data_IF_169822944631
#
_entry.id   IF_169822944631
#
_cell.length_a   1.000
_cell.length_b   1.000
_cell.length_c   1.000
_cell.angle_alpha   90.00
_cell.angle_beta   90.00
_cell.angle_gamma   90.00
#
_symmetry.space_group_name_H-M   'P 1'
#
loop_
_entity.id
_entity.type
_entity.pdbx_description
1 polymer ?
#
# COMPACT_ATOMS: atom_id res chain seq x y z
N UNK A 1 73.86 25.96 32.20
CA UNK A 1 73.72 24.59 31.52
C UNK A 1 72.64 23.52 31.80
N UNK A 2 71.94 22.81 31.30
CA UNK A 2 70.45 22.20 30.52
C UNK A 2 70.65 21.09 31.64
N UNK A 3 69.78 20.94 32.55
CA UNK A 3 68.51 19.39 31.96
C UNK A 3 67.31 19.67 32.93
N UNK A 4 65.92 19.40 31.84
CA UNK A 4 65.34 18.92 32.76
C UNK A 4 64.61 18.18 33.20
N UNK A 5 64.10 17.75 34.66
CA UNK A 5 63.18 16.62 34.94
C UNK A 5 61.72 16.82 35.12
N UNK A 6 60.90 15.93 34.86
CA UNK A 6 59.53 15.81 35.17
C UNK A 6 59.38 15.28 36.00
N UNK A 7 57.84 15.60 37.12
CA UNK A 7 57.51 14.66 37.43
C UNK A 7 55.93 15.38 37.90
N UNK A 8 55.08 14.77 37.26
CA UNK A 8 53.67 14.38 36.84
C UNK A 8 53.02 14.38 38.42
N UNK A 9 51.60 15.77 38.50
CA UNK A 9 50.81 15.34 39.68
C UNK A 9 49.71 15.28 38.55
N UNK A 10 48.98 13.78 38.73
CA UNK A 10 47.79 12.74 38.69
C UNK A 10 46.37 14.02 38.72
N UNK A 11 46.16 14.67 37.91
CA UNK A 11 44.32 15.32 38.04
C UNK A 11 43.34 14.77 37.58
N UNK A 12 42.79 13.77 37.89
CA UNK A 12 41.06 12.86 37.24
C UNK A 12 40.68 13.89 37.21
N UNK A 13 40.56 14.55 35.53
CA UNK A 13 38.81 15.06 35.52
C UNK A 13 37.61 14.42 35.47
N UNK A 14 36.89 13.86 35.96
CA UNK A 14 35.63 13.18 35.75
C UNK A 14 35.21 14.45 34.85
N UNK A 15 35.01 13.96 33.35
CA UNK A 15 34.48 14.39 32.05
C UNK A 15 33.64 13.88 32.00
N UNK A 16 32.04 14.58 32.67
CA UNK A 16 30.97 14.34 32.49
C UNK A 16 30.51 14.29 31.42
N UNK A 17 29.99 13.41 30.43
CA UNK A 17 29.46 13.31 29.29
C UNK A 17 27.79 13.66 29.12
N UNK A 18 27.47 14.95 29.57
CA UNK A 18 26.26 15.31 29.38
C UNK A 18 26.33 15.15 27.59
N UNK A 19 25.35 13.96 27.47
CA UNK A 19 24.63 14.09 26.13
C UNK A 19 23.70 15.66 26.28
N UNK A 20 24.37 15.23 24.86
CA UNK A 20 23.51 16.88 23.83
C UNK A 20 22.14 16.68 23.35
N UNK A 21 20.90 16.47 24.50
CA UNK A 21 19.87 16.42 23.86
C UNK A 21 19.68 18.25 23.34
N UNK A 22 20.46 18.26 21.75
CA UNK A 22 19.83 18.93 20.58
C UNK A 22 18.45 18.43 20.46
N UNK A 23 17.57 19.12 20.37
CA UNK A 23 16.38 18.72 20.26
C UNK A 23 16.21 19.03 18.41
N UNK A 24 15.40 17.81 18.08
CA UNK A 24 15.61 17.74 16.37
C UNK A 24 14.27 18.99 15.88
N UNK A 25 15.25 19.86 15.34
CA UNK A 25 14.28 21.03 14.61
C UNK A 25 14.05 19.93 13.60
N UNK A 26 12.76 19.66 13.80
CA UNK A 26 11.74 18.96 12.21
C UNK A 26 11.70 20.48 12.13
N UNK A 27 12.43 20.36 10.38
CA UNK A 27 11.51 21.75 9.44
C UNK A 27 10.27 21.69 9.57
N UNK A 28 9.59 21.88 10.62
CA UNK A 28 7.85 21.95 10.69
C UNK A 28 7.66 22.99 9.59
N UNK A 29 6.92 22.93 8.54
CA UNK A 29 6.21 23.48 8.01
C UNK A 29 5.27 24.24 9.17
N UNK A 30 5.14 25.57 8.77
CA UNK A 30 3.68 26.01 10.08
C UNK A 30 2.71 26.06 8.86
N UNK A 31 1.66 24.82 9.79
CA UNK A 31 0.50 24.72 9.75
C UNK A 31 -0.90 25.68 10.34
N UNK A 32 -1.66 25.99 8.99
CA UNK A 32 -2.10 27.24 9.95
C UNK A 32 -3.85 25.99 9.61
N UNK A 33 -4.49 26.53 10.46
CA UNK A 33 -6.27 25.77 10.65
C UNK A 33 -7.36 27.08 10.19
N UNK A 34 -8.28 26.60 9.56
CA UNK A 34 -9.26 27.63 8.41
C UNK A 34 -10.80 26.44 9.05
N UNK A 35 -11.46 27.73 8.50
CA UNK A 35 -12.89 27.16 8.90
C UNK A 35 -13.78 27.66 7.31
N UNK A 36 -14.05 27.08 6.14
CA UNK A 36 -15.09 26.99 5.41
C UNK A 36 -16.57 27.68 5.22
N UNK A 37 -17.10 28.14 4.31
CA UNK A 37 -18.12 28.45 4.40
C UNK A 37 -19.31 27.95 4.62
N UNK A 38 -19.13 26.24 4.88
CA UNK A 38 -19.90 25.44 5.49
C UNK A 38 -19.97 24.89 6.95
N UNK A 39 -18.96 25.21 7.35
CA UNK A 39 -17.84 25.01 8.98
C UNK A 39 -17.19 23.93 8.72
N UNK A 40 -16.45 23.70 7.69
CA UNK A 40 -15.75 22.60 7.80
C UNK A 40 -14.71 22.84 8.36
N UNK A 41 -13.43 22.52 9.16
CA UNK A 41 -12.23 22.95 9.43
C UNK A 41 -11.36 22.26 8.50
N UNK A 42 -10.15 22.77 7.85
CA UNK A 42 -9.03 22.20 7.60
C UNK A 42 -7.54 23.06 7.54
N UNK A 43 -6.90 22.47 7.27
CA UNK A 43 -5.51 23.04 7.58
C UNK A 43 -4.55 23.05 5.88
N UNK A 44 -4.23 24.04 5.84
CA UNK A 44 -2.86 24.55 5.34
C UNK A 44 -1.58 24.60 5.55
N UNK A 45 -0.66 24.09 4.71
CA UNK A 45 0.92 24.43 5.31
C UNK A 45 0.95 25.55 4.17
N UNK A 46 2.03 26.38 5.37
CA UNK A 46 2.75 27.70 4.62
C UNK A 46 3.58 27.55 3.48
N UNK A 47 3.68 28.67 2.70
CA UNK A 47 4.37 28.20 0.92
C UNK A 47 4.31 27.35 0.34
N UNK A 48 3.25 26.59 0.51
CA UNK A 48 2.98 24.90 -0.67
C UNK A 48 2.45 25.70 -1.97
N UNK A 49 2.91 25.37 -2.99
CA UNK A 49 2.39 26.33 -4.13
C UNK A 49 1.08 25.34 -4.91
N UNK A 50 1.09 24.35 -3.82
CA UNK A 50 -0.24 23.40 -4.43
C UNK A 50 -1.63 23.95 -3.74
N UNK A 51 -1.67 24.91 -2.55
CA UNK A 51 -2.77 25.36 -2.24
C UNK A 51 -3.16 24.64 -1.56
N UNK A 52 -3.21 23.11 -1.43
CA UNK A 52 -3.40 22.35 -0.86
C UNK A 52 -4.61 22.21 0.76
N UNK A 53 -5.83 21.71 0.51
CA UNK A 53 -6.75 21.94 2.07
C UNK A 53 -6.54 20.63 2.64
N UNK A 54 -6.43 19.86 3.40
CA UNK A 54 -6.36 18.83 4.06
C UNK A 54 -7.42 19.31 5.05
N UNK A 55 -8.20 18.65 5.08
CA UNK A 55 -9.64 18.30 5.83
C UNK A 55 -9.65 16.92 6.59
N UNK A 56 -10.31 16.93 8.02
CA UNK A 56 -10.54 15.76 8.74
C UNK A 56 -12.11 15.72 9.02
N UNK A 57 -12.82 14.90 8.59
CA UNK A 57 -14.35 14.55 8.57
C UNK A 57 -14.32 14.33 9.86
N UNK A 58 -15.59 14.45 10.72
CA UNK A 58 -15.84 13.73 11.86
C UNK A 58 -15.83 12.50 12.48
N UNK A 59 -15.80 11.70 11.42
CA UNK A 59 -15.68 9.91 11.77
C UNK A 59 -14.06 10.08 10.94
N UNK A 60 -13.57 10.67 10.80
CA UNK A 60 -11.78 10.47 10.76
C UNK A 60 -11.45 10.26 9.34
N UNK A 61 -12.11 10.54 8.16
CA UNK A 61 -11.82 10.56 6.90
C UNK A 61 -11.00 11.87 6.50
N UNK A 62 -9.72 11.74 6.30
CA UNK A 62 -8.76 12.48 5.76
C UNK A 62 -9.68 12.84 4.36
N UNK A 63 -9.43 13.89 3.76
CA UNK A 63 -9.56 14.66 2.51
C UNK A 63 -8.48 15.35 2.46
N UNK A 64 -7.72 15.21 1.08
CA UNK A 64 -7.08 15.96 0.42
C UNK A 64 -7.03 16.67 -0.61
N UNK A 65 -7.31 17.68 -0.68
CA UNK A 65 -7.98 18.83 -2.00
C UNK A 65 -7.03 19.25 -2.81
N UNK A 66 -6.28 19.48 -3.85
CA UNK A 66 -5.94 21.18 -4.52
C UNK A 66 -6.77 21.03 -5.67
N UNK A 67 -6.15 22.29 -5.81
CA UNK A 67 -7.20 22.54 -7.63
C UNK A 67 -6.38 22.86 -9.03
N UNK A 68 -6.40 21.96 -10.00
CA UNK A 68 -5.79 22.53 -11.11
C UNK A 68 -7.02 22.03 -12.01
N UNK A 69 -7.11 23.97 -12.51
CA UNK A 69 -7.85 23.89 -13.78
C UNK A 69 -7.36 23.47 -14.97
N UNK A 70 -6.36 23.51 -15.26
CA UNK A 70 -5.84 23.32 -16.48
C UNK A 70 -6.57 21.75 -17.35
N UNK A 71 -7.74 21.31 -16.94
CA UNK A 71 -8.43 20.22 -17.91
C UNK A 71 -10.10 20.03 -16.80
N UNK A 72 -10.96 19.73 -17.23
CA UNK A 72 -12.37 19.86 -16.61
C UNK A 72 -12.64 18.19 -16.09
N UNK A 73 -11.20 17.89 -15.23
CA UNK A 73 -11.45 16.69 -14.55
C UNK A 73 -10.67 16.26 -13.31
N UNK A 74 -10.82 15.80 -12.70
CA UNK A 74 -10.57 15.22 -11.46
C UNK A 74 -9.73 14.17 -11.32
N UNK A 75 -8.28 14.10 -10.97
CA UNK A 75 -7.63 12.78 -10.67
C UNK A 75 -7.95 12.37 -8.93
N UNK A 76 -8.38 11.28 -8.59
CA UNK A 76 -9.07 10.71 -7.33
C UNK A 76 -7.94 9.51 -6.82
N UNK A 77 -7.64 9.63 -5.87
CA UNK A 77 -7.36 8.40 -5.11
C UNK A 77 -7.96 8.35 -3.66
N UNK A 78 -8.59 6.81 -3.38
CA UNK A 78 -8.93 6.52 -2.26
C UNK A 78 -7.86 5.87 -1.25
N UNK A 79 -6.97 5.34 -0.98
CA UNK A 79 -6.19 5.42 0.47
C UNK A 79 -6.64 4.41 1.65
N UNK A 80 -6.46 3.18 1.38
CA UNK A 80 -6.02 2.76 2.80
C UNK A 80 -4.82 2.01 3.83
N UNK A 81 -5.19 2.95 4.65
CA UNK A 81 -3.94 2.67 5.47
C UNK A 81 -3.49 1.47 5.41
N UNK A 82 -3.75 0.10 4.88
CA UNK A 82 -3.45 -0.94 5.45
C UNK A 82 -2.73 -1.65 4.10
N UNK A 83 -1.93 -2.42 4.26
CA UNK A 83 -1.38 -3.05 2.73
C UNK A 83 -1.12 -4.71 3.35
N UNK A 84 0.24 -5.31 2.25
CA UNK A 84 0.56 -7.15 3.23
C UNK A 84 1.17 -6.78 4.10
N UNK A 85 1.86 -5.93 5.00
CA UNK A 85 2.28 -6.65 6.05
C UNK A 85 1.35 -6.67 7.49
N UNK A 86 0.02 -6.19 7.20
CA UNK A 86 -0.84 -6.62 8.02
C UNK A 86 -1.69 -8.20 7.74
N UNK A 87 -1.09 -8.42 6.73
CA UNK A 87 -1.53 -10.14 6.06
C UNK A 87 -1.69 -10.80 7.70
N UNK A 88 -2.56 -11.56 7.80
CA UNK A 88 -2.16 -12.46 8.85
C UNK A 88 -0.70 -13.83 8.39
N UNK A 89 -0.53 -14.11 8.91
CA UNK A 89 0.78 -14.91 8.79
C UNK A 89 0.41 -16.40 8.09
N UNK A 90 -0.64 -16.65 8.16
CA UNK A 90 -1.22 -18.15 7.56
C UNK A 90 -2.21 -17.44 6.72
N UNK A 91 -2.31 -16.76 6.26
CA UNK A 91 -2.97 -15.68 4.95
C UNK A 91 -2.70 -14.53 3.87
N UNK A 92 -0.88 -14.61 4.13
CA UNK A 92 -0.43 -14.02 3.09
C UNK A 92 -1.05 -13.96 1.56
N UNK A 93 -0.95 -12.68 1.28
CA UNK A 93 -1.23 -12.26 -0.37
C UNK A 93 -2.90 -11.42 0.07
N UNK A 94 -3.12 -11.65 1.11
CA UNK A 94 -4.48 -11.61 1.65
C UNK A 94 -5.02 -10.16 1.48
N UNK A 95 -4.29 -8.86 1.42
CA UNK A 95 -4.62 -7.62 1.00
C UNK A 95 -4.49 -7.35 -0.60
N UNK A 96 -3.61 -7.94 -1.50
CA UNK A 96 -3.74 -7.55 -3.03
C UNK A 96 -4.85 -8.47 -3.51
N UNK A 97 -5.35 -9.51 -2.43
CA UNK A 97 -6.51 -10.73 -3.06
C UNK A 97 -7.99 -9.78 -2.52
N UNK A 98 -7.99 -8.98 -1.77
CA UNK A 98 -8.69 -7.91 -1.15
C UNK A 98 -9.71 -6.97 -2.15
N UNK A 99 -8.06 -6.02 -2.48
CA UNK A 99 -7.87 -5.22 -3.37
C UNK A 99 -8.62 -5.83 -5.06
N UNK A 100 -8.86 -6.81 -5.86
CA UNK A 100 -9.68 -7.85 -6.42
C UNK A 100 -10.60 -7.51 -6.34
N UNK A 101 -10.80 -7.71 -5.08
CA UNK A 101 -12.42 -8.32 -4.44
C UNK A 101 -13.08 -6.74 -4.82
N UNK A 102 -13.06 -6.05 -4.28
CA UNK A 102 -13.57 -4.51 -3.96
C UNK A 102 -14.08 -4.07 -5.10
N UNK A 103 -13.38 -4.65 -6.00
CA UNK A 103 -13.85 -4.35 -7.23
C UNK A 103 -15.27 -4.94 -8.06
N UNK A 104 -15.36 -6.47 -7.23
CA UNK A 104 -16.60 -7.46 -7.25
C UNK A 104 -17.86 -7.08 -7.67
N UNK A 105 -18.28 -5.77 -7.10
CA UNK A 105 -19.24 -4.88 -6.50
C UNK A 105 -19.75 -5.41 -4.90
N UNK A 106 -20.65 -5.21 -4.71
CA UNK A 106 -21.76 -4.92 -3.32
C UNK A 106 -22.91 -6.18 -3.60
N UNK A 107 -23.94 -5.71 -2.39
CA UNK A 107 -25.00 -6.30 -2.24
C UNK A 107 -26.28 -5.79 -3.30
N UNK A 108 -25.97 -4.34 -3.56
CA UNK A 108 -26.29 -3.46 -4.64
C UNK A 108 -25.96 -3.18 -6.42
N UNK A 109 -24.46 -3.52 -5.98
CA UNK A 109 -23.99 -3.74 -7.58
C UNK A 109 -23.26 -4.96 -7.69
N UNK A 110 -23.66 -5.48 -9.16
CA UNK A 110 -23.21 -6.62 -9.77
C UNK A 110 -23.72 -8.06 -9.38
N UNK A 111 -25.21 -7.95 -8.90
CA UNK A 111 -26.20 -8.96 -8.63
C UNK A 111 -27.52 -8.63 -8.93
N UNK A 112 -28.25 -10.30 -9.71
CA UNK A 112 -29.78 -10.19 -10.18
C UNK A 112 -30.53 -10.32 -8.89
N UNK A 113 -30.09 -10.79 -7.67
CA UNK A 113 -30.57 -11.55 -6.99
C UNK A 113 -29.84 -11.77 -5.83
N UNK A 114 -29.50 -10.42 -4.70
CA UNK A 114 -28.49 -10.40 -3.50
C UNK A 114 -29.42 -11.86 -2.54
N UNK A 115 -30.55 -12.03 -2.42
CA UNK A 115 -31.05 -12.99 -1.29
C UNK A 115 -30.54 -14.47 -1.39
N UNK A 116 -30.66 -14.46 -2.68
CA UNK A 116 -30.28 -15.85 -2.95
C UNK A 116 -28.57 -15.61 -2.95
N UNK A 117 -28.20 -14.84 -3.70
CA UNK A 117 -26.39 -15.06 -4.10
C UNK A 117 -25.72 -15.33 -2.09
N UNK A 118 -26.04 -14.24 -1.19
CA UNK A 118 -25.52 -14.34 -0.18
C UNK A 118 -25.31 -15.64 0.53
N UNK A 119 -26.29 -16.44 0.41
CA UNK A 119 -26.56 -17.67 1.08
C UNK A 119 -25.77 -18.77 0.30
N UNK A 120 -25.67 -18.42 -1.14
CA UNK A 120 -24.77 -19.25 -2.29
C UNK A 120 -23.35 -18.89 -1.48
N UNK A 121 -22.84 -17.37 -1.63
CA UNK A 121 -21.42 -17.32 -1.07
C UNK A 121 -21.14 -17.63 0.34
N UNK A 122 -22.41 -17.51 1.32
CA UNK A 122 -21.96 -17.98 2.30
C UNK A 122 -21.17 -19.67 2.19
N UNK A 123 -22.46 -20.49 1.66
CA UNK A 123 -22.04 -22.00 1.83
C UNK A 123 -20.47 -21.98 0.68
N UNK A 124 -20.12 -21.02 0.24
CA UNK A 124 -18.60 -20.98 -0.90
C UNK A 124 -17.78 -21.20 0.42
N UNK A 125 -17.59 -19.79 1.14
CA UNK A 125 -17.19 -19.42 2.17
C UNK A 125 -17.05 -20.54 3.43
N UNK A 126 -18.26 -21.36 4.16
CA UNK A 126 -17.63 -22.53 4.78
C UNK A 126 -17.03 -23.76 3.93
N UNK A 127 -17.28 -23.51 2.77
CA UNK A 127 -16.49 -24.90 2.07
C UNK A 127 -14.77 -24.42 1.81
N UNK A 128 -14.38 -23.00 2.10
CA UNK A 128 -13.19 -22.89 1.67
C UNK A 128 -12.58 -23.11 3.02
N UNK A 129 -13.27 -22.56 3.81
CA UNK A 129 -12.66 -23.15 5.40
C UNK A 129 -12.66 -24.48 5.92
N UNK A 130 -13.53 -25.36 5.18
CA UNK A 130 -13.22 -26.52 5.75
C UNK A 130 -11.95 -27.10 4.14
N UNK A 131 -12.01 -26.72 3.45
CA UNK A 131 -10.79 -26.88 2.08
C UNK A 131 -9.36 -26.45 2.88
N UNK A 132 -9.35 -25.35 3.47
CA UNK A 132 -8.06 -24.94 4.42
C UNK A 132 -7.88 -26.04 5.36
N UNK A 133 -8.88 -26.49 6.23
CA UNK A 133 -8.30 -26.82 7.49
C UNK A 133 -8.52 -28.56 6.99
N UNK A 134 -8.87 -29.38 6.20
CA UNK A 134 -8.42 -30.40 5.78
C UNK A 134 -6.69 -30.54 5.13
N UNK A 135 -6.67 -31.98 6.04
CA UNK A 135 -5.03 -32.34 5.60
C UNK A 135 -5.39 -33.57 4.62
N UNK A 136 -5.97 -34.54 4.41
CA UNK A 136 -6.27 -35.45 3.25
C UNK A 136 -6.26 -35.04 2.00
N UNK A 137 -5.86 -35.38 0.80
CA UNK A 137 -5.48 -34.96 -0.39
C UNK A 137 -6.68 -34.92 -1.01
N UNK A 138 -7.35 -36.40 -0.64
CA UNK A 138 -8.37 -37.04 -1.44
C UNK A 138 -9.78 -36.32 -0.87
N UNK A 139 -10.13 -35.74 0.61
CA UNK A 139 -10.65 -35.14 1.00
C UNK A 139 -11.13 -33.60 0.34
N UNK A 140 -9.67 -33.25 0.27
CA UNK A 140 -9.69 -31.61 0.06
C UNK A 140 -9.73 -31.51 -1.51
N UNK A 141 -9.77 -32.60 -2.47
CA UNK A 141 -9.98 -32.44 -3.91
C UNK A 141 -11.26 -32.63 -3.87
N UNK A 142 -12.53 -33.18 -3.53
CA UNK A 142 -13.58 -33.49 -2.74
C UNK A 142 -14.18 -32.20 -2.68
N UNK A 143 -13.63 -31.68 -1.75
CA UNK A 143 -14.62 -30.42 -0.94
C UNK A 143 -14.15 -29.24 -2.14
N UNK A 144 -13.01 -29.04 -3.02
CA UNK A 144 -13.01 -28.06 -4.04
C UNK A 144 -13.76 -28.13 -5.30
N UNK A 145 -14.05 -29.68 -5.21
CA UNK A 145 -15.61 -30.17 -6.40
C UNK A 145 -16.83 -29.22 -6.03
N UNK A 146 -16.62 -28.69 -4.81
CA UNK A 146 -17.57 -29.20 -4.23
C UNK A 146 -18.09 -27.24 -4.15
N UNK A 147 -16.96 -26.96 -4.06
CA UNK A 147 -16.37 -24.76 -3.78
C UNK A 147 -16.73 -24.82 -5.32
N UNK A 148 -16.48 -25.24 -6.77
CA UNK A 148 -16.33 -25.41 -8.22
C UNK A 148 -17.88 -25.37 -8.31
N UNK A 149 -18.68 -26.25 -7.87
CA UNK A 149 -20.37 -26.80 -8.34
C UNK A 149 -21.18 -25.72 -7.83
N UNK A 150 -20.85 -25.33 -6.45
CA UNK A 150 -21.25 -24.28 -5.79
C UNK A 150 -21.40 -22.84 -6.51
N UNK A 151 -20.29 -22.60 -6.36
CA UNK A 151 -19.32 -21.05 -7.38
C UNK A 151 -20.28 -21.03 -9.14
N UNK A 152 -20.03 -22.32 -9.33
CA UNK A 152 -20.75 -22.17 -10.82
C UNK A 152 -22.56 -21.75 -10.85
N UNK A 153 -23.12 -22.18 -9.40
CA UNK A 153 -24.35 -22.07 -9.59
C UNK A 153 -24.48 -20.44 -9.07
N UNK A 154 -23.78 -19.73 -8.07
CA UNK A 154 -24.15 -18.44 -7.70
C UNK A 154 -23.23 -17.31 -9.03
N UNK A 155 -22.17 -18.38 -10.19
CA UNK A 155 -21.91 -17.10 -11.03
C UNK A 155 -23.21 -16.87 -11.66
N UNK A 156 -24.16 -17.69 -12.24
CA UNK A 156 -25.32 -17.71 -13.13
C UNK A 156 -26.03 -16.38 -12.59
N UNK A 157 -26.34 -15.62 -11.21
CA UNK A 157 -26.79 -14.55 -10.58
C UNK A 157 -25.85 -13.46 -10.09
N UNK A 158 -24.63 -13.92 -10.44
CA UNK A 158 -23.74 -12.71 -10.47
C UNK A 158 -23.06 -11.74 -11.72
N UNK A 159 -23.42 -10.93 -11.67
CA UNK A 159 -22.95 -9.78 -12.64
C UNK A 159 -21.80 -9.54 -12.60
N UNK A 160 -20.96 -9.93 -13.46
CA UNK A 160 -19.26 -9.71 -13.46
C UNK A 160 -18.98 -8.38 -14.38
N UNK A 161 -18.22 -7.73 -13.93
CA UNK A 161 -17.72 -6.49 -13.99
C UNK A 161 -18.03 -5.31 -14.17
N UNK A 162 -19.69 -5.13 -13.23
CA UNK A 162 -20.14 -4.07 -13.40
C UNK A 162 -19.91 -2.36 -12.77
N UNK A 163 -19.42 -2.49 -11.49
CA UNK A 163 -18.64 -1.53 -11.45
C UNK A 163 -17.54 -0.87 -12.62
N UNK A 164 -16.80 -1.77 -13.11
CA UNK A 164 -15.80 -1.13 -14.34
C UNK A 164 -16.79 -0.87 -15.38
N UNK A 165 -18.01 -1.27 -15.78
CA UNK A 165 -18.82 -0.61 -16.49
C UNK A 165 -19.67 0.87 -16.53
N UNK A 166 -20.04 0.77 -14.92
CA UNK A 166 -20.65 1.74 -14.81
C UNK A 166 -19.32 2.85 -14.04
N UNK A 167 -18.44 2.85 -14.01
CA UNK A 167 -17.07 3.37 -13.54
C UNK A 167 -17.03 4.07 -14.96
N UNK A 168 -16.50 3.04 -15.77
CA UNK A 168 -16.42 3.69 -17.87
C UNK A 168 -17.59 4.64 -18.71
N UNK A 169 -18.69 4.17 -17.82
CA UNK A 169 -19.70 4.93 -18.32
C UNK A 169 -19.65 6.70 -18.16
N UNK A 170 -19.38 6.65 -17.13
CA UNK A 170 -18.96 8.04 -16.19
C UNK A 170 -17.78 8.69 -16.81
N UNK A 171 -17.47 8.13 -17.63
CA UNK A 171 -16.17 8.42 -18.62
C UNK A 171 -14.47 8.32 -18.07
N UNK A 172 -14.39 7.54 -16.86
CA UNK A 172 -13.09 7.56 -16.13
C UNK A 172 -12.28 6.84 -16.63
N UNK A 173 -10.88 7.49 -16.89
CA UNK A 173 -9.81 7.11 -17.47
C UNK A 173 -8.89 6.55 -16.09
N UNK A 174 -7.81 5.34 -16.73
CA UNK A 174 -7.10 5.02 -15.11
C UNK A 174 -7.71 4.29 -14.60
N UNK A 175 -8.47 3.98 -14.47
CA UNK A 175 -9.35 3.06 -13.36
C UNK A 175 -8.15 1.82 -12.92
N UNK A 176 -7.81 1.72 -11.72
CA UNK A 176 -6.96 0.97 -11.27
C UNK A 176 -6.71 0.68 -10.14
N UNK A 177 -6.18 -0.16 -9.14
CA UNK A 177 -5.36 -0.07 -7.71
C UNK A 177 -4.17 -0.87 -7.77
N UNK A 178 -3.94 -0.62 -6.67
CA UNK A 178 -2.55 -1.55 -6.38
C UNK A 178 -2.42 -1.78 -4.50
N UNK A 179 -1.81 -2.52 -4.03
CA UNK A 179 -1.75 -2.51 -2.50
C UNK A 179 -0.07 -2.90 -2.90
N UNK A 180 0.58 -2.60 -1.90
CA UNK A 180 1.63 -2.54 -1.30
C UNK A 180 2.29 -2.83 0.17
N UNK A 181 3.20 -2.55 0.98
CA UNK A 181 3.49 -2.84 2.29
C UNK A 181 2.25 -2.73 3.04
N UNK A 182 2.16 -1.17 2.82
CA UNK A 182 1.35 -0.39 3.79
C UNK A 182 0.14 0.50 3.79
N UNK A 183 -0.28 0.05 2.55
CA UNK A 183 -1.29 0.77 1.64
C UNK A 183 -2.21 -0.05 0.20
N UNK A 184 -3.39 0.30 0.48
CA UNK A 184 -3.98 -0.21 -0.49
C UNK A 184 -4.43 1.10 -1.56
N UNK A 185 -4.48 1.42 -2.54
CA UNK A 185 -4.96 2.82 -3.11
C UNK A 185 -5.81 2.66 -4.42
N UNK A 186 -6.80 2.82 -4.72
CA UNK A 186 -7.86 2.83 -5.88
C UNK A 186 -7.90 4.26 -6.67
N UNK A 187 -7.57 4.26 -7.86
CA UNK A 187 -7.30 5.11 -8.61
C UNK A 187 -8.67 6.01 -9.98
N UNK A 188 -8.78 6.83 -10.38
CA UNK A 188 -9.72 7.15 -11.03
C UNK A 188 -8.94 8.53 -11.48
N UNK A 189 -9.41 8.96 -13.02
CA UNK A 189 -9.48 10.24 -13.46
C UNK A 189 -10.38 10.48 -13.55
N UNK A 190 -11.87 11.23 -13.73
CA UNK A 190 -13.40 11.27 -13.82
C UNK A 190 -13.15 12.72 -14.48
N UNK A 191 -14.28 13.41 -15.17
CA UNK A 191 -14.81 14.35 -15.45
C UNK A 191 -15.47 15.00 -14.71
N UNK A 192 -15.01 16.34 -14.07
CA UNK A 192 -15.46 17.04 -13.14
C UNK A 192 -17.15 17.09 -13.08
N UNK A 193 -17.92 16.93 -14.31
CA UNK A 193 -19.49 17.23 -14.17
C UNK A 193 -19.79 16.15 -13.80
N UNK A 194 -19.36 14.61 -13.84
CA UNK A 194 -19.11 13.32 -12.91
C UNK A 194 -18.75 12.68 -11.33
N UNK A 195 -18.49 13.99 -10.75
CA UNK A 195 -18.00 13.52 -9.79
C UNK A 195 -19.12 13.27 -8.89
N UNK A 196 -20.23 13.64 -9.11
CA UNK A 196 -21.45 13.56 -8.07
C UNK A 196 -21.72 11.87 -8.14
N UNK A 197 -22.01 11.19 -9.22
CA UNK A 197 -22.30 9.94 -9.45
C UNK A 197 -20.75 9.05 -9.42
N UNK A 198 -20.08 9.37 -9.53
CA UNK A 198 -18.48 8.60 -8.97
C UNK A 198 -18.22 8.79 -7.37
N UNK A 199 -18.60 9.47 -6.86
CA UNK A 199 -18.93 9.87 -5.30
C UNK A 199 -19.72 8.74 -4.89
N UNK A 200 -21.23 8.80 -5.54
CA UNK A 200 -22.19 7.96 -4.97
C UNK A 200 -21.51 6.28 -5.12
N UNK A 201 -21.15 6.17 -6.68
CA UNK A 201 -20.59 4.99 -6.98
C UNK A 201 -19.51 4.34 -6.04
N UNK A 202 -18.55 5.35 -5.57
CA UNK A 202 -17.51 4.41 -4.61
C UNK A 202 -17.94 4.73 -3.26
N UNK A 203 -18.92 5.29 -2.90
CA UNK A 203 -19.56 5.29 -1.61
C UNK A 203 -20.07 4.18 -1.24
N UNK A 204 -20.50 3.54 -2.21
CA UNK A 204 -21.45 2.16 -2.56
C UNK A 204 -19.96 1.07 -3.02
N UNK A 205 -19.45 1.09 -3.32
CA UNK A 205 -17.84 0.22 -3.47
C UNK A 205 -16.96 0.16 -2.12
N UNK A 206 -17.27 1.06 -1.10
CA UNK A 206 -16.92 0.99 -0.01
C UNK A 206 -17.84 0.59 1.47
N UNK A 207 -19.19 0.64 1.10
CA UNK A 207 -19.71 0.38 1.76
C UNK A 207 -20.11 -0.91 2.68
N UNK A 208 -20.09 -2.26 1.52
CA UNK A 208 -19.56 -3.58 1.80
C UNK A 208 -19.05 -4.53 0.95
N UNK A 209 -18.35 -4.93 1.84
CA UNK A 209 -17.38 -6.18 1.02
C UNK A 209 -18.42 -7.20 0.23
N UNK A 210 -18.50 -7.85 -0.85
CA UNK A 210 -19.07 -8.94 -1.38
C UNK A 210 -17.90 -10.03 -2.38
N UNK A 211 -17.47 -10.78 -1.60
CA UNK A 211 -16.95 -11.99 -2.18
C UNK A 211 -16.91 -12.90 -3.30
N UNK A 212 -17.72 -11.98 -4.52
CA UNK A 212 -18.59 -12.55 -5.45
C UNK A 212 -17.61 -12.95 -6.50
N UNK A 213 -17.99 -13.92 -7.18
CA UNK A 213 -16.99 -14.73 -8.19
C UNK A 213 -15.25 -14.95 -7.94
N UNK A 214 -15.10 -15.46 -5.94
CA UNK A 214 -14.10 -15.18 -5.81
C UNK A 214 -13.36 -16.35 -6.09
N UNK A 215 -14.06 -18.02 -6.43
CA UNK A 215 -13.17 -18.87 -7.22
C UNK A 215 -12.61 -18.71 -8.14
N UNK A 216 -13.05 -17.85 -9.56
CA UNK A 216 -12.18 -17.30 -10.38
C UNK A 216 -11.37 -16.65 -10.36
N UNK A 217 -11.50 -15.80 -9.07
CA UNK A 217 -10.47 -14.69 -8.49
C UNK A 217 -9.65 -15.35 -8.51
N UNK A 218 -9.15 -16.80 -7.73
CA UNK A 218 -7.97 -17.11 -7.43
C UNK A 218 -7.46 -17.88 -8.42
N UNK A 219 -7.77 -17.81 -9.50
CA UNK A 219 -7.28 -18.50 -10.78
C UNK A 219 -6.62 -17.36 -11.09
N UNK A 220 -6.74 -15.86 -11.46
CA UNK A 220 -6.63 -14.76 -11.70
C UNK A 220 -5.20 -14.26 -11.08
N UNK A 221 -5.70 -14.27 -9.68
CA UNK A 221 -4.00 -13.92 -8.96
C UNK A 221 -3.12 -15.25 -8.69
N UNK A 222 -3.44 -16.14 -9.25
CA UNK A 222 -2.40 -17.39 -8.73
C UNK A 222 -1.76 -17.51 -10.37
N UNK A 223 -2.12 -17.06 -11.47
CA UNK A 223 -1.74 -16.49 -12.61
C UNK A 223 -0.92 -15.19 -12.78
N UNK A 224 -1.05 -14.44 -12.30
CA UNK A 224 -0.12 -13.37 -11.60
C UNK A 224 1.24 -13.81 -10.63
N UNK A 225 0.74 -14.91 -9.62
CA UNK A 225 1.85 -15.33 -8.86
C UNK A 225 2.83 -16.02 -9.87
N UNK A 226 2.43 -16.65 -11.07
CA UNK A 226 3.06 -17.77 -11.89
C UNK A 226 4.32 -16.53 -12.44
N UNK A 227 3.59 -15.58 -13.09
CA UNK A 227 4.06 -14.74 -14.05
C UNK A 227 5.08 -13.75 -13.37
N UNK A 228 4.66 -13.54 -11.61
CA UNK A 228 5.75 -12.88 -10.80
C UNK A 228 7.10 -13.92 -10.44
N UNK A 229 6.53 -15.15 -10.73
CA UNK A 229 7.97 -16.21 -10.08
C UNK A 229 8.58 -16.53 -11.68
N UNK A 230 8.71 -16.00 -13.03
CA UNK A 230 8.80 -15.90 -14.32
C UNK A 230 9.72 -14.95 -14.63
N UNK A 231 9.70 -13.24 -13.66
CA UNK A 231 10.44 -12.24 -13.84
C UNK A 231 11.30 -12.14 -12.92
N UNK A 232 12.78 -12.31 -13.71
CA UNK A 232 13.66 -12.07 -12.51
C UNK A 232 13.92 -11.00 -11.93
N UNK A 233 14.21 -10.19 -12.55
CA UNK A 233 13.41 -8.51 -11.65
C UNK A 233 13.07 -8.57 -10.08
N UNK A 234 11.98 -8.95 -10.37
CA UNK A 234 10.72 -9.86 -9.11
C UNK A 234 11.48 -10.44 -8.34
N UNK A 235 12.39 -11.54 -8.64
CA UNK A 235 13.07 -12.85 -8.24
C UNK A 235 14.21 -12.00 -7.13
N UNK A 236 14.82 -11.23 -8.15
CA UNK A 236 16.41 -10.56 -7.23
C UNK A 236 15.77 -9.73 -6.38
N UNK A 237 14.15 -8.67 -6.65
CA UNK A 237 14.07 -8.25 -5.51
C UNK A 237 13.68 -8.94 -4.16
N UNK A 238 12.88 -10.05 -4.51
CA UNK A 238 12.38 -10.86 -3.11
C UNK A 238 13.30 -11.12 -2.41
N UNK A 239 14.77 -11.63 -3.29
CA UNK A 239 15.85 -12.11 -2.40
C UNK A 239 16.35 -11.20 -1.52
N UNK A 240 16.44 -9.64 -2.58
CA UNK A 240 16.80 -8.76 -1.85
C UNK A 240 16.00 -8.05 -0.49
N UNK A 241 14.95 -8.20 -0.56
CA UNK A 241 14.18 -7.73 0.64
C UNK A 241 14.07 -8.97 1.60
N UNK A 242 14.20 -10.33 1.29
CA UNK A 242 14.31 -11.19 2.38
C UNK A 242 15.58 -11.28 2.96
N UNK A 243 17.12 -11.02 2.51
CA UNK A 243 18.09 -10.49 2.52
C UNK A 243 17.82 -9.19 3.95
N UNK A 244 17.50 -8.40 3.36
CA UNK A 244 17.13 -6.75 4.51
C UNK A 244 16.22 -7.08 5.60
N UNK A 245 15.11 -8.15 5.50
CA UNK A 245 14.18 -7.86 6.17
C UNK A 245 13.85 -9.57 6.46
N UNK A 246 14.97 -10.32 7.08
CA UNK A 246 14.66 -11.61 7.55
C UNK A 246 13.67 -12.07 9.01
N UNK A 247 13.43 -10.65 9.46
CA UNK A 247 12.36 -11.10 10.62
C UNK A 247 11.14 -10.32 10.32
N UNK A 248 11.38 -8.81 9.78
CA UNK A 248 10.20 -8.18 9.26
C UNK A 248 9.09 -8.58 8.36
N UNK A 249 8.02 -8.39 8.27
CA UNK A 249 7.17 -8.64 7.10
C UNK A 249 7.25 -8.20 5.44
N UNK A 250 7.84 -6.84 6.01
CA UNK A 250 8.42 -6.42 4.53
C UNK A 250 9.49 -7.57 3.49
N UNK A 251 9.74 -8.42 4.07
CA UNK A 251 11.10 -9.48 3.93
C UNK A 251 10.55 -10.85 3.77
N UNK A 252 9.94 -10.94 4.56
CA UNK A 252 8.84 -12.28 4.99
C UNK A 252 7.54 -12.59 4.61
N UNK A 253 6.61 -11.22 3.98
CA UNK A 253 5.26 -11.74 3.77
C UNK A 253 5.02 -10.74 2.07
N UNK A 254 5.93 -11.45 1.01
CA UNK A 254 5.31 -10.95 -0.07
C UNK A 254 3.65 -10.47 -0.21
N UNK A 255 3.57 -9.16 -0.70
CA UNK A 255 2.44 -8.57 -1.59
C UNK A 255 1.32 -9.49 -1.97
N UNK A 256 2.27 -10.21 -2.95
CA UNK A 256 1.33 -11.22 -4.02
C UNK A 256 0.74 -12.42 -2.83
N UNK A 257 1.52 -13.03 -1.87
CA UNK A 257 1.74 -14.12 -1.13
C UNK A 257 2.23 -14.97 -1.74
N UNK A 258 2.28 -16.59 -0.86
CA UNK A 258 3.39 -17.56 -1.39
C UNK A 258 1.82 -18.30 -1.93
N UNK A 259 2.42 -19.63 -2.69
CA UNK A 259 1.64 -20.95 -3.17
C UNK A 259 0.69 -21.17 -1.95
N UNK A 260 1.70 -21.72 -1.11
CA UNK A 260 0.50 -22.57 -0.34
C UNK A 260 -0.88 -21.62 0.26
N UNK A 261 -0.18 -20.17 0.44
CA UNK A 261 -1.45 -19.61 0.92
C UNK A 261 -2.66 -19.46 0.13
N UNK A 262 -2.18 -18.66 -1.30
CA UNK A 262 -3.00 -18.39 -2.62
C UNK A 262 -4.00 -19.61 -2.91
N UNK A 263 -3.03 -20.99 -2.37
CA UNK A 263 -4.29 -22.41 -2.83
C UNK A 263 -5.50 -22.63 -1.87
N UNK A 264 -5.38 -22.34 -0.65
CA UNK A 264 -5.75 -22.36 0.89
C UNK A 264 -6.29 -20.98 1.43
N UNK A 265 -7.02 -19.90 0.55
CA UNK A 265 -7.46 -19.16 0.80
C UNK A 265 -8.41 -18.39 2.08
N UNK A 266 -9.06 -17.97 2.90
CA UNK A 266 -9.93 -17.69 3.96
C UNK A 266 -10.88 -16.70 3.71
N UNK A 267 -12.71 -16.86 3.12
CA UNK A 267 -13.02 -15.95 2.67
C UNK A 267 -13.47 -15.11 4.32
N UNK A 268 -13.24 -15.28 5.23
CA UNK A 268 -13.72 -15.17 6.71
C UNK A 268 -12.31 -14.38 6.96
N UNK A 269 -11.51 -14.48 6.74
CA UNK A 269 -10.01 -13.79 6.73
C UNK A 269 -10.14 -12.17 6.08
N UNK A 270 -10.35 -12.45 5.18
CA UNK A 270 -10.44 -11.45 3.94
C UNK A 270 -11.56 -10.01 4.44
N UNK A 271 -12.92 -10.82 4.94
CA UNK A 271 -13.99 -10.40 5.73
C UNK A 271 -13.35 -9.74 6.74
N UNK A 272 -12.51 -10.25 7.27
CA UNK A 272 -12.10 -9.60 8.99
C UNK A 272 -11.13 -8.13 8.53
N UNK A 273 -10.19 -8.66 7.53
CA UNK A 273 -9.40 -7.40 7.25
C UNK A 273 -10.00 -6.39 6.91
N UNK A 274 -11.24 -6.56 5.93
CA UNK A 274 -11.99 -5.26 5.54
C UNK A 274 -12.60 -4.73 6.30
N UNK A 275 -13.50 -5.63 7.53
CA UNK A 275 -14.30 -4.86 8.39
C UNK A 275 -12.94 -4.08 9.83
N UNK A 276 -12.08 -4.35 9.45
CA UNK A 276 -10.78 -4.01 10.81
C UNK A 276 -10.10 -3.08 10.21
N UNK A 277 -10.00 -2.58 8.56
CA UNK A 277 -8.92 -1.69 8.24
C UNK A 277 -9.25 -1.10 6.80
N UNK A 278 -10.37 -1.12 6.05
CA UNK A 278 -11.37 -0.23 5.73
C UNK A 278 -12.90 0.45 6.11
N UNK A 279 -11.92 1.31 7.22
CA UNK A 279 -12.68 2.33 8.16
C UNK A 279 -12.56 3.82 7.53
N UNK A 280 -13.33 4.85 8.02
CA UNK A 280 -12.70 5.69 7.74
C UNK A 280 -11.87 7.02 7.97
N UNK A 281 -11.70 6.92 9.17
CA UNK A 281 -10.29 6.70 10.09
C UNK A 281 -8.89 6.31 10.19
N UNK A 282 -8.76 5.18 8.89
CA UNK A 282 -8.04 4.58 8.73
C UNK A 282 -7.74 4.35 6.47
N UNK A 283 -8.51 5.70 6.24
CA UNK A 283 -8.34 6.11 5.08
C UNK A 283 -8.31 7.80 4.66
N UNK A 284 -8.01 7.98 3.31
CA UNK A 284 -7.65 8.98 2.86
C UNK A 284 -8.15 9.19 1.34
N UNK A 285 -9.08 10.27 1.20
CA UNK A 285 -9.14 10.53 -0.51
C UNK A 285 -8.05 11.60 -0.72
N UNK A 286 -7.93 11.34 -1.88
CA UNK A 286 -7.06 12.45 -2.46
C UNK A 286 -7.89 13.03 -3.79
N UNK A 287 -7.95 14.00 -3.86
CA UNK A 287 -9.03 15.15 -5.12
C UNK A 287 -8.15 16.03 -5.43
N UNK A 288 -7.64 15.86 -6.78
CA UNK A 288 -7.04 16.93 -6.97
C UNK A 288 -7.34 17.41 -8.95
N UNK A 289 -7.94 18.24 -9.39
CA UNK A 289 -8.73 19.01 -10.70
C UNK A 289 -9.51 20.01 -10.21
N UNK A 290 -10.33 20.36 -11.31
CA UNK A 290 -11.14 21.47 -11.35
C UNK A 290 -12.43 21.35 -10.65
N UNK A 291 -11.99 21.65 -9.43
CA UNK A 291 -13.16 21.22 -8.17
C UNK A 291 -13.23 22.89 -7.02
N UNK A 292 -14.43 23.00 -6.85
CA UNK A 292 -14.82 24.15 -5.45
C UNK A 292 -14.54 23.44 -4.63
N UNK A 293 -13.60 23.18 -3.49
CA UNK A 293 -12.88 22.79 -2.33
C UNK A 293 -14.40 22.30 -1.02
N UNK A 294 -15.34 24.25 -1.22
CA UNK A 294 -16.45 24.01 -0.15
C UNK A 294 -17.82 23.01 -0.35
N UNK A 295 -17.77 23.10 -1.69
CA UNK A 295 -18.53 22.38 -2.21
C UNK A 295 -18.41 20.69 -2.25
N UNK A 296 -17.06 20.78 -2.72
CA UNK A 296 -16.39 19.07 -3.03
C UNK A 296 -16.66 18.43 -1.44
N UNK A 297 -16.44 19.34 -0.54
CA UNK A 297 -16.05 18.44 0.86
C UNK A 297 -17.94 18.58 1.48
N UNK A 298 -18.27 19.13 1.39
CA UNK A 298 -19.66 19.31 1.54
C UNK A 298 -20.54 17.98 1.26
N UNK A 299 -20.24 17.27 -0.37
CA UNK A 299 -20.49 16.26 -1.00
C UNK A 299 -19.84 15.32 -0.37
N UNK A 300 -18.68 14.85 -0.22
CA UNK A 300 -17.66 14.18 0.10
C UNK A 300 -18.57 13.84 1.35
N UNK A 301 -18.76 14.77 2.44
CA UNK A 301 -19.45 14.25 3.82
C UNK A 301 -20.62 13.90 3.84
N UNK A 302 -21.35 14.33 2.78
CA UNK A 302 -22.79 13.72 2.67
C UNK A 302 -22.36 12.14 2.34
N UNK A 303 -21.53 12.02 1.30
CA UNK A 303 -21.91 10.31 1.07
C UNK A 303 -20.88 9.34 2.32
N UNK A 304 -19.53 9.76 2.60
CA UNK A 304 -18.18 8.97 3.05
C UNK A 304 -18.58 9.30 4.67
N UNK A 305 -19.28 10.73 4.91
CA UNK A 305 -19.23 11.39 6.75
C UNK A 305 -19.92 9.91 7.26
N UNK A 306 -20.90 9.27 7.05
CA UNK A 306 -22.07 8.51 7.36
C UNK A 306 -21.19 6.93 8.07
N UNK A 307 -19.98 6.84 7.30
CA UNK A 307 -18.97 5.45 7.84
C UNK A 307 -19.06 5.40 9.08
N UNK A 308 -19.00 4.63 9.62
CA UNK A 308 -18.68 4.22 10.80
C UNK A 308 -16.87 3.85 11.31
N UNK A 309 -16.78 5.17 12.09
CA UNK A 309 -15.18 4.93 13.03
C UNK A 309 -14.69 3.93 13.73
N UNK A 310 -14.12 3.56 13.45
CA UNK A 310 -13.81 1.80 14.38
C UNK A 310 -12.12 2.02 14.91
N UNK A 311 -11.95 1.87 15.94
CA UNK A 311 -10.19 1.54 16.56
C UNK A 311 -10.04 0.45 15.55
N UNK A 312 -8.54 1.14 14.57
CA UNK A 312 -7.84 0.65 14.06
C UNK A 312 -6.73 -0.24 14.72
N UNK A 313 -6.34 -1.60 14.91
CA UNK A 313 -5.36 -2.39 15.76
C UNK A 313 -3.80 -2.39 14.59
N UNK A 314 -3.02 -1.51 14.63
CA UNK A 314 -1.55 -2.32 13.81
C UNK A 314 -1.06 -3.18 14.77
N UNK A 315 -0.84 -4.42 14.16
CA UNK A 315 0.29 -5.41 14.68
C UNK A 315 1.61 -4.67 15.11
N UNK A 316 2.34 -5.12 16.22
CA UNK A 316 3.07 -4.69 17.02
C UNK A 316 4.49 -5.76 15.83
N UNK A 317 5.53 -5.31 14.60
CA UNK A 317 5.93 -5.66 14.37
C UNK A 317 7.29 -6.19 14.72
N UNK A 318 8.46 -7.02 14.31
CA UNK A 318 9.53 -7.91 14.36
C UNK A 318 11.06 -6.36 14.71
N UNK A 319 11.70 -5.93 15.60
CA UNK A 319 12.57 -5.11 14.86
C UNK A 319 13.57 -5.85 14.45
N UNK A 320 14.70 -5.70 13.12
CA UNK A 320 15.42 -5.81 12.85
C UNK A 320 16.93 -6.15 13.67
N UNK A 321 17.78 -6.74 13.68
CA UNK A 321 18.96 -6.69 14.27
C UNK A 321 19.92 -6.52 12.68
N UNK A 322 20.71 -4.97 13.88
CA UNK A 322 21.82 -4.52 12.70
C UNK A 322 22.84 -5.60 12.03
N UNK A 323 23.24 -4.67 10.74
CA UNK A 323 23.56 -5.44 9.59
C UNK A 323 24.92 -5.77 10.18
N UNK A 324 25.61 -6.44 9.97
CA UNK A 324 27.25 -6.79 10.61
C UNK A 324 28.24 -7.37 9.33
N UNK A 325 27.58 -7.92 8.50
CA UNK A 325 28.22 -8.39 7.37
C UNK A 325 27.61 -8.25 5.94
N UNK A 326 28.06 -8.45 5.01
CA UNK A 326 27.49 -8.34 3.43
C UNK A 326 26.88 -9.76 3.16
N UNK A 327 25.40 -9.74 2.84
CA UNK A 327 24.68 -10.50 2.39
C UNK A 327 24.74 -10.85 0.89
N UNK A 328 25.36 -11.90 0.38
CA UNK A 328 25.02 -12.40 -0.93
C UNK A 328 23.99 -13.27 -1.10
N UNK A 329 23.27 -12.87 -2.35
CA UNK A 329 22.13 -14.37 -2.88
C UNK A 329 22.58 -14.10 -4.05
N UNK A 330 22.44 -15.13 -4.79
CA UNK A 330 22.71 -15.57 -6.25
C UNK A 330 20.93 -16.51 -6.74
N UNK A 331 20.32 -15.67 -7.83
CA UNK A 331 19.39 -15.74 -8.26
C UNK A 331 19.36 -16.37 -9.48
N UNK A 332 18.74 -16.71 -10.30
CA UNK A 332 18.98 -18.00 -11.22
C UNK A 332 17.95 -17.66 -12.26
N UNK A 333 18.00 -17.39 -13.45
CA UNK A 333 16.84 -17.18 -14.50
C UNK A 333 17.36 -16.79 -15.89
N UNK A 334 16.41 -17.06 -16.91
CA UNK A 334 16.38 -16.93 -18.45
C UNK A 334 17.45 -15.28 -18.84
N UNK A 335 16.82 -14.22 -17.59
CA UNK A 335 17.39 -12.68 -18.60
C UNK A 335 18.40 -11.84 -18.23
N UNK A 336 18.96 -11.57 -18.92
CA UNK A 336 20.53 -11.32 -18.85
C UNK A 336 20.97 -10.83 -17.36
N UNK A 337 21.85 -11.21 -17.07
CA UNK A 337 23.16 -11.09 -15.63
C UNK A 337 22.57 -9.93 -15.11
N UNK A 338 22.20 -9.14 -14.18
CA UNK A 338 22.34 -7.97 -13.59
C UNK A 338 22.80 -8.02 -11.74
N UNK A 339 22.68 -6.89 -11.52
CA UNK A 339 23.47 -7.32 -10.07
C UNK A 339 22.77 -5.88 -9.38
N UNK A 340 21.98 -6.01 -7.94
CA UNK A 340 21.52 -5.35 -7.37
C UNK A 340 22.27 -5.13 -5.84
N UNK A 341 22.59 -3.67 -5.65
CA UNK A 341 23.51 -3.49 -4.01
C UNK A 341 22.69 -3.01 -3.25
N UNK A 342 22.06 -3.43 -2.38
CA UNK A 342 20.82 -2.82 -1.23
C UNK A 342 21.90 -2.38 0.23
N UNK A 343 21.43 -1.24 0.92
CA UNK A 343 21.99 -1.04 2.24
C UNK A 343 20.09 -0.98 2.62
N UNK A 344 20.23 -1.37 4.30
CA UNK A 344 19.02 -1.09 5.06
C UNK A 344 19.26 0.25 5.66
N UNK A 345 18.30 0.97 6.11
CA UNK A 345 17.90 2.62 6.47
C UNK A 345 16.78 2.44 7.30
N UNK A 346 17.02 3.58 8.36
CA UNK A 346 15.88 3.52 8.89
C UNK A 346 14.61 4.54 8.09
N UNK A 347 13.46 4.37 8.60
CA UNK A 347 12.20 4.10 7.87
C UNK A 347 11.98 6.34 7.49
N UNK A 348 10.74 6.39 7.13
CA UNK A 348 10.15 7.80 6.77
C UNK A 348 10.24 8.39 8.23
N UNK A 349 10.97 9.64 8.26
CA UNK A 349 10.90 10.91 9.00
C UNK A 349 12.43 10.79 9.80
N UNK A 350 12.95 9.79 9.37
CA UNK A 350 14.28 9.60 10.19
C UNK A 350 15.65 10.93 9.15
N UNK A 351 16.23 10.89 9.81
CA UNK A 351 17.78 11.26 9.69
C UNK A 351 18.08 10.66 8.02
N UNK A 352 18.30 9.62 8.21
CA UNK A 352 18.82 8.56 6.76
C UNK A 352 18.20 9.15 5.25
N UNK A 353 16.52 9.22 5.91
CA UNK A 353 15.93 9.42 4.62
C UNK A 353 16.78 10.66 3.81
N UNK A 354 16.59 11.69 4.64
CA UNK A 354 17.34 13.15 4.12
C UNK A 354 18.07 12.41 3.61
N UNK A 355 19.75 12.17 3.92
CA UNK A 355 20.82 12.33 3.64
C UNK A 355 20.75 10.85 2.70
N UNK A 356 20.42 10.30 2.79
CA UNK A 356 20.52 8.51 1.58
C UNK A 356 19.90 9.40 0.63
N UNK A 357 18.90 10.32 0.43
CA UNK A 357 18.23 10.97 -0.84
C UNK A 357 18.70 11.77 -1.27
N UNK A 358 19.69 12.68 -0.76
CA UNK A 358 20.81 13.42 -0.87
C UNK A 358 21.77 12.69 -1.54
N UNK A 359 22.58 11.23 -0.89
CA UNK A 359 23.02 10.44 -1.62
C UNK A 359 22.69 9.82 -3.00
N UNK A 360 21.46 9.60 -3.03
CA UNK A 360 20.87 8.93 -4.02
C UNK A 360 20.85 9.72 -5.89
N UNK A 361 21.24 11.07 -5.07
CA UNK A 361 21.10 11.71 -6.50
C UNK A 361 21.98 12.42 -6.91
N UNK A 362 23.28 11.89 -5.82
CA UNK A 362 24.61 12.22 -6.22
C UNK A 362 25.05 11.47 -7.14
N UNK A 363 24.39 10.26 -7.10
CA UNK A 363 25.19 8.70 -7.57
C UNK A 363 24.14 8.42 -9.07
N UNK A 364 22.28 8.94 -8.82
CA UNK A 364 21.36 8.68 -10.38
C UNK A 364 20.99 9.92 -10.11
N UNK A 365 20.78 11.06 -10.79
CA UNK A 365 19.84 11.85 -11.51
C UNK A 365 19.13 11.99 -12.63
N UNK A 366 19.35 10.88 -13.15
CA UNK A 366 19.30 10.93 -15.26
C UNK A 366 19.98 12.02 -15.75
N UNK A 367 20.47 12.89 -15.27
CA UNK A 367 21.59 14.29 -15.67
C UNK A 367 23.09 14.13 -15.81
N UNK A 368 23.18 14.14 -14.35
CA UNK A 368 25.15 13.95 -14.47
C UNK A 368 25.38 13.72 -12.86
N UNK A 369 24.61 12.69 -12.48
CA UNK A 369 25.03 11.11 -11.64
C UNK A 369 26.29 10.62 -11.78
N UNK A 370 26.99 10.38 -10.69
CA UNK A 370 28.23 9.76 -11.24
C UNK A 370 27.91 8.18 -11.41
N UNK A 371 27.19 7.38 -11.58
CA UNK A 371 26.37 6.32 -12.23
C UNK A 371 26.13 7.33 -13.53
N UNK A 372 25.25 8.08 -14.20
CA UNK A 372 24.82 8.40 -15.17
C UNK A 372 25.82 8.83 -16.32
N UNK A 373 26.94 9.33 -15.52
CA UNK A 373 28.28 10.08 -16.26
C UNK A 373 29.24 9.12 -16.87
N UNK A 374 29.73 8.18 -15.28
CA UNK A 374 30.59 7.12 -15.61
C UNK A 374 30.09 5.62 -16.31
N UNK A 375 28.78 5.62 -16.24
CA UNK A 375 28.33 3.69 -16.79
C UNK A 375 27.51 3.82 -17.94
N UNK A 376 26.18 4.95 -17.75
CA UNK A 376 25.38 4.74 -18.38
C UNK A 376 25.59 6.11 -19.89
N UNK A 377 26.64 6.85 -19.60
CA UNK A 377 26.93 8.00 -20.92
C UNK A 377 28.01 6.98 -21.99
N UNK A 378 29.21 6.58 -20.88
CA UNK A 378 30.51 6.00 -21.35
C UNK A 378 29.77 4.36 -21.62
N UNK A 379 28.59 4.04 -21.56
CA UNK A 379 28.39 2.67 -22.26
C UNK A 379 28.78 1.38 -21.62
N UNK A 380 29.39 1.54 -20.66
CA UNK A 380 29.86 0.89 -19.87
C UNK A 380 29.06 -0.84 -19.77
N UNK A 381 27.67 -0.14 -19.23
CA UNK A 381 26.69 -1.45 -18.99
C UNK A 381 25.68 -0.77 -20.11
N UNK A 382 24.80 -1.88 -19.85
CA UNK A 382 23.43 -1.98 -20.54
C UNK A 382 22.64 -0.88 -20.01
N UNK A 383 21.98 -0.55 -18.40
CA UNK A 383 21.76 0.33 -17.76
C UNK A 383 22.12 -0.15 -16.20
N UNK A 384 22.63 1.55 -15.60
CA UNK A 384 22.60 1.09 -14.07
C UNK A 384 22.15 2.33 -13.53
N UNK A 385 21.25 2.62 -12.40
CA UNK A 385 20.60 3.50 -11.89
C UNK A 385 21.02 3.52 -9.78
N UNK A 386 20.49 3.94 -9.66
CA UNK A 386 20.23 3.51 -8.01
C UNK A 386 18.56 4.49 -7.77
N UNK A 387 18.04 3.87 -6.58
CA UNK A 387 17.12 4.95 -6.04
C UNK A 387 16.91 4.67 -4.57
N UNK A 388 16.08 5.02 -3.66
CA UNK A 388 15.97 5.08 -2.24
C UNK A 388 14.27 4.70 -2.07
N UNK A 389 14.00 3.95 -1.56
CA UNK A 389 12.56 3.46 -0.58
C UNK A 389 12.57 3.55 1.01
N UNK A 390 11.45 4.54 1.24
CA UNK A 390 11.33 4.77 2.32
C UNK A 390 9.90 4.16 3.12
N UNK A 391 9.89 3.38 3.81
CA UNK A 391 8.58 2.67 4.52
C UNK A 391 8.50 2.76 5.44
N UNK A 392 7.56 3.13 6.75
CA UNK A 392 7.22 3.59 8.07
C UNK A 392 8.40 2.48 8.71
N UNK A 393 8.78 1.22 9.13
CA UNK A 393 9.59 1.15 9.92
C UNK A 393 11.30 1.18 9.69
N UNK A 394 11.40 1.10 8.15
CA UNK A 394 12.52 0.53 7.11
C UNK A 394 12.80 1.84 6.44
N UNK A 395 13.94 1.76 5.89
CA UNK A 395 14.00 2.24 4.40
C UNK A 395 15.46 1.44 3.33
N UNK A 396 15.29 1.70 2.15
CA UNK A 396 16.66 1.05 1.90
C UNK A 396 16.97 1.75 0.88
N UNK A 397 18.30 1.86 0.27
CA UNK A 397 19.10 2.73 -1.05
C UNK A 397 19.50 1.39 -2.04
N UNK A 398 19.38 1.39 -2.76
CA UNK A 398 19.84 0.31 -3.65
C UNK A 398 20.14 0.75 -5.23
#
# INVERSE_FOLDING_TARGET
MKKIALLILTLVTIISCKKSDTPKEETKFAVTEHKDANGFYYETVSDDPTGLRLYTLDNGLKVYMSQNVDEPKIQTYIAVRAGSVYDPSDNTGLAHYLEHMVFKGTDVIGTQDWEKEKVLLKQISDLYEKHKAEKDPAKKLEIYRQIDAVSQEASKISIANEYDKMVSSLGAEGTNAWTWHEETVYTNKIPTNEFDKWLSLESERFSQLVLRLFHTEIEAVYEEFNRAQDNDGRKVNYAMMDALFPKHPYGQQPTIGVSEHLKNPSMEAIHEYFNTYYVPNNMAMVLVGDINFDETIAKVNEKFGKFESKEVKHPTRPTEDPMSESIVKEVSGPEAASVSVAFRTDGIGSEDQKYVTLIDMILSNSVAGLIDLNLNQKQKVQYAGSYTTFLNDYGMHV
#
